data_IF_343947059886
#
_entry.id   IF_343947059886
#
_cell.length_a   1.000
_cell.length_b   1.000
_cell.length_c   1.000
_cell.angle_alpha   90.00
_cell.angle_beta   90.00
_cell.angle_gamma   90.00
#
_symmetry.space_group_name_H-M   'P 1'
#
loop_
_entity.id
_entity.type
_entity.pdbx_description
1 polymer ?
#
# COMPACT_ATOMS: atom_id res chain seq x y z
N UNK A 1 18.86 -7.85 -12.86
CA UNK A 1 17.60 -8.82 -13.62
C UNK A 1 17.87 -10.26 -13.79
N UNK A 2 19.32 -11.05 -13.40
CA UNK A 2 19.01 -12.06 -13.32
C UNK A 2 18.34 -12.61 -11.64
N UNK A 3 18.95 -12.00 -10.76
CA UNK A 3 18.26 -12.11 -9.45
C UNK A 3 16.95 -12.27 -9.42
N UNK A 4 16.44 -11.17 -9.70
CA UNK A 4 14.74 -11.11 -9.71
C UNK A 4 14.15 -11.52 -10.41
N UNK A 5 14.49 -12.35 -10.80
CA UNK A 5 13.99 -13.35 -12.24
C UNK A 5 14.03 -14.60 -11.43
N UNK A 6 15.28 -15.06 -10.85
CA UNK A 6 15.39 -16.61 -10.15
C UNK A 6 14.59 -16.75 -8.91
N UNK A 7 14.18 -15.25 -8.63
CA UNK A 7 13.62 -15.38 -7.01
C UNK A 7 12.21 -15.53 -7.46
N UNK A 8 11.32 -14.97 -8.65
CA UNK A 8 10.18 -14.48 -8.99
C UNK A 8 9.66 -16.17 -9.85
N UNK A 9 10.93 -16.50 -10.78
CA UNK A 9 10.57 -17.80 -11.12
C UNK A 9 10.22 -19.09 -10.56
N UNK A 10 11.62 -19.19 -9.40
CA UNK A 10 11.48 -20.13 -7.98
C UNK A 10 10.23 -19.83 -6.89
N UNK A 11 9.84 -18.58 -6.54
CA UNK A 11 9.16 -18.53 -5.98
C UNK A 11 7.46 -19.24 -6.23
N UNK A 12 7.27 -18.99 -7.65
CA UNK A 12 6.37 -19.26 -8.47
C UNK A 12 6.44 -20.70 -8.81
N UNK A 13 7.26 -21.48 -8.98
CA UNK A 13 7.56 -22.56 -8.72
C UNK A 13 7.25 -23.24 -7.81
N UNK A 14 7.31 -22.73 -6.37
CA UNK A 14 7.23 -23.61 -5.36
C UNK A 14 5.43 -22.76 -4.96
N UNK A 15 5.51 -22.25 -5.15
CA UNK A 15 3.70 -21.61 -5.09
C UNK A 15 2.91 -22.23 -6.07
N UNK A 16 2.88 -22.97 -7.09
CA UNK A 16 2.21 -24.10 -8.02
C UNK A 16 2.18 -25.39 -7.64
N UNK A 17 3.28 -25.51 -6.48
CA UNK A 17 3.65 -26.77 -5.99
C UNK A 17 2.80 -27.21 -5.17
N UNK A 18 2.72 -25.99 -4.22
CA UNK A 18 1.48 -26.07 -3.38
C UNK A 18 0.17 -25.86 -4.03
N UNK A 19 -0.36 -25.37 -4.95
CA UNK A 19 -1.33 -25.76 -5.41
C UNK A 19 -2.02 -23.97 -5.14
N UNK A 20 -1.48 -23.06 -5.21
CA UNK A 20 -1.58 -21.70 -5.10
C UNK A 20 -1.78 -21.38 -6.96
N UNK A 21 -2.71 -20.42 -6.81
CA UNK A 21 -2.95 -19.69 -8.34
C UNK A 21 -2.26 -19.13 -8.66
N UNK A 22 -2.30 -18.63 -9.96
CA UNK A 22 -0.82 -17.68 -10.97
C UNK A 22 -1.33 -16.66 -10.10
N UNK A 23 -2.66 -16.00 -10.02
CA UNK A 23 -2.96 -15.24 -9.56
C UNK A 23 -2.87 -14.56 -8.12
N UNK A 24 -3.21 -15.79 -7.07
CA UNK A 24 -2.46 -15.11 -5.88
C UNK A 24 -0.65 -15.62 -6.11
N UNK A 25 0.15 -16.22 -6.41
CA UNK A 25 1.20 -15.81 -6.06
C UNK A 25 1.44 -14.28 -7.16
N UNK A 26 0.87 -13.83 -8.09
CA UNK A 26 1.23 -12.16 -8.40
C UNK A 26 1.11 -11.18 -6.94
N UNK A 27 -0.44 -11.46 -6.65
CA UNK A 27 -1.08 -10.37 -5.77
C UNK A 27 -0.36 -10.54 -4.40
N UNK A 28 0.60 -11.19 -4.30
CA UNK A 28 1.25 -11.80 -2.68
C UNK A 28 2.87 -12.02 -3.04
N UNK A 29 3.03 -12.96 -3.46
CA UNK A 29 4.65 -13.66 -3.32
C UNK A 29 5.28 -12.52 -3.94
N UNK A 30 5.30 -12.21 -4.90
CA UNK A 30 5.63 -11.41 -6.07
C UNK A 30 5.66 -9.67 -5.86
N UNK A 31 4.62 -9.54 -5.43
CA UNK A 31 3.91 -8.27 -5.17
C UNK A 31 4.68 -7.60 -3.60
N UNK A 32 5.09 -8.46 -2.59
CA UNK A 32 5.59 -8.44 -0.98
C UNK A 32 7.39 -8.61 -1.68
N UNK A 33 7.52 -9.54 -2.66
CA UNK A 33 8.70 -10.25 -2.83
C UNK A 33 9.43 -8.60 -3.00
N UNK A 34 9.17 -7.56 -4.08
CA UNK A 34 9.96 -6.34 -4.50
C UNK A 34 9.64 -5.46 -3.06
N UNK A 35 8.98 -5.12 -2.32
CA UNK A 35 8.83 -4.59 -1.27
C UNK A 35 9.46 -4.78 -0.41
N UNK A 36 9.64 -6.16 0.09
CA UNK A 36 10.31 -6.81 1.34
C UNK A 36 11.62 -5.97 1.61
N UNK A 37 12.73 -5.33 0.77
CA UNK A 37 14.19 -4.94 1.13
C UNK A 37 13.83 -3.89 1.92
N UNK A 38 12.62 -2.81 1.31
CA UNK A 38 12.36 -1.60 1.37
C UNK A 38 11.77 -1.46 3.03
N UNK A 39 10.75 -2.42 3.30
CA UNK A 39 10.32 -3.09 4.61
C UNK A 39 10.97 -3.35 5.42
N UNK A 40 12.25 -3.78 5.18
CA UNK A 40 13.49 -4.84 6.08
C UNK A 40 14.33 -3.37 6.51
N UNK A 41 14.61 -2.24 5.20
CA UNK A 41 15.43 -0.42 5.63
C UNK A 41 14.43 -0.02 6.69
N UNK A 42 13.22 0.02 6.55
CA UNK A 42 12.30 1.28 7.20
C UNK A 42 11.91 0.55 8.59
N UNK A 43 12.18 -0.48 8.50
CA UNK A 43 11.90 -1.47 10.23
C UNK A 43 13.07 -1.44 11.00
N UNK A 44 14.49 -1.37 10.24
CA UNK A 44 15.76 -1.12 10.73
C UNK A 44 15.87 0.47 11.65
N UNK A 45 15.60 0.91 10.90
CA UNK A 45 15.68 2.34 10.69
C UNK A 45 14.96 2.51 11.98
N UNK A 46 13.80 2.23 12.11
CA UNK A 46 12.53 2.63 13.10
C UNK A 46 12.91 1.93 14.53
N UNK A 47 13.88 0.79 14.34
CA UNK A 47 13.97 0.09 15.65
C UNK A 47 15.17 1.38 16.20
N UNK A 48 16.10 1.37 15.54
CA UNK A 48 17.53 2.48 15.70
C UNK A 48 16.65 3.64 16.05
N UNK A 49 15.50 4.19 15.97
CA UNK A 49 15.20 5.35 16.43
C UNK A 49 15.09 6.24 15.58
N UNK A 50 15.83 5.88 14.24
CA UNK A 50 15.79 6.38 13.15
C UNK A 50 14.34 7.28 12.00
N UNK A 51 13.42 7.55 12.64
CA UNK A 51 12.46 7.96 12.07
C UNK A 51 12.20 8.63 10.84
N UNK A 52 13.39 9.71 10.70
CA UNK A 52 12.92 10.23 9.32
C UNK A 52 14.06 9.49 8.51
N UNK A 53 14.95 8.75 8.51
CA UNK A 53 15.11 7.42 7.78
C UNK A 53 14.04 6.19 6.98
N UNK A 54 13.92 6.19 7.98
CA UNK A 54 12.48 5.42 7.91
C UNK A 54 11.28 5.85 6.92
N UNK A 55 10.84 7.40 6.87
CA UNK A 55 9.79 7.70 6.45
C UNK A 55 10.22 8.17 5.04
N UNK A 56 11.64 8.64 5.01
CA UNK A 56 12.27 8.58 3.56
C UNK A 56 12.81 8.02 3.18
N UNK A 57 12.57 6.79 3.10
CA UNK A 57 12.78 5.36 2.20
C UNK A 57 11.72 5.28 1.75
N UNK A 58 10.07 4.88 2.66
CA UNK A 58 9.26 5.33 2.60
C UNK A 58 8.40 6.09 1.17
N UNK A 59 8.40 7.12 1.06
CA UNK A 59 8.50 8.48 0.68
C UNK A 59 9.39 8.38 -0.67
N UNK A 60 10.60 7.91 -0.70
CA UNK A 60 11.58 8.40 -2.07
C UNK A 60 11.42 6.77 -2.54
N UNK A 61 11.22 5.97 -1.61
CA UNK A 61 10.88 4.70 -2.90
C UNK A 61 9.42 4.71 -3.24
N UNK A 62 8.71 5.36 -3.28
CA UNK A 62 7.37 6.23 -3.98
C UNK A 62 7.37 6.67 -5.00
N UNK A 63 7.76 7.88 -4.73
CA UNK A 63 8.07 9.10 -5.54
C UNK A 63 9.25 8.21 -6.58
N UNK A 64 10.08 7.71 -6.17
CA UNK A 64 11.29 7.07 -7.31
C UNK A 64 10.62 6.20 -8.35
N UNK A 65 9.53 5.67 -7.55
CA UNK A 65 9.16 4.45 -8.42
C UNK A 65 7.69 5.32 -9.55
N UNK A 66 6.81 6.36 -9.13
CA UNK A 66 6.09 6.98 -10.01
C UNK A 66 6.82 7.56 -10.94
N UNK A 67 7.76 8.61 -10.20
CA UNK A 67 8.66 9.70 -11.39
C UNK A 67 9.71 8.87 -12.66
N UNK A 68 10.53 8.36 -11.67
CA UNK A 68 11.63 7.56 -12.65
C UNK A 68 10.86 6.37 -13.02
N UNK A 69 10.84 5.18 -12.52
CA UNK A 69 10.31 3.58 -13.56
C UNK A 69 9.28 4.08 -14.06
N UNK A 70 8.27 4.46 -13.71
CA UNK A 70 7.08 5.08 -14.48
C UNK A 70 6.89 5.72 -15.80
N UNK A 71 7.69 6.67 -15.35
CA UNK A 71 8.16 8.11 -16.46
C UNK A 71 8.95 7.30 -17.25
N UNK A 72 10.01 6.33 -16.98
CA UNK A 72 11.11 5.75 -17.82
C UNK A 72 10.22 4.84 -19.02
N UNK A 73 9.26 4.00 -18.28
CA UNK A 73 8.70 2.97 -19.15
C UNK A 73 7.91 3.58 -19.45
N UNK A 74 7.19 4.82 -19.35
CA UNK A 74 6.38 5.30 -20.78
C UNK A 74 7.25 5.97 -21.41
N UNK A 75 8.46 6.38 -21.13
CA UNK A 75 9.51 7.45 -23.05
C UNK A 75 10.01 6.18 -23.18
N UNK A 76 9.97 5.27 -22.91
CA UNK A 76 10.66 3.51 -23.49
C UNK A 76 9.52 3.25 -24.05
N UNK A 77 8.25 3.27 -24.13
CA UNK A 77 7.42 2.43 -25.08
C UNK A 77 6.53 3.42 -25.74
N UNK A 78 6.83 2.90 -27.15
CA UNK A 78 5.82 3.95 -28.06
C UNK A 78 4.59 3.80 -28.17
N UNK A 79 4.05 2.84 -28.00
CA UNK A 79 2.63 2.27 -27.39
C UNK A 79 2.09 2.74 -26.36
N UNK A 80 2.85 3.69 -25.39
CA UNK A 80 2.36 4.10 -24.07
C UNK A 80 2.46 2.47 -22.99
N UNK A 81 2.51 2.86 -21.71
CA UNK A 81 1.79 1.73 -20.70
C UNK A 81 0.48 1.51 -20.79
N UNK A 82 0.46 -0.03 -20.88
CA UNK A 82 -0.97 -0.11 -20.81
C UNK A 82 -1.30 -0.35 -19.44
N UNK A 83 -2.18 0.23 -19.05
CA UNK A 83 -2.90 0.63 -18.08
C UNK A 83 -4.31 -0.22 -17.86
N UNK A 84 -4.51 -1.16 -16.82
CA UNK A 84 -5.63 -2.09 -16.32
C UNK A 84 -6.98 -0.98 -16.46
N UNK A 85 -8.43 -0.87 -16.69
CA UNK A 85 -9.53 -0.41 -16.37
C UNK A 85 -9.50 -0.88 -14.91
N UNK A 86 -9.76 -1.45 -14.13
CA UNK A 86 -9.48 -1.50 -12.81
C UNK A 86 -8.56 -0.87 -11.80
N UNK A 87 -7.06 -0.21 -12.47
CA UNK A 87 -6.41 0.62 -12.03
C UNK A 87 -6.57 2.18 -12.17
N UNK A 88 -7.41 2.38 -13.33
CA UNK A 88 -7.78 3.52 -13.17
C UNK A 88 -9.21 3.74 -12.33
N UNK A 89 -10.20 3.37 -12.33
CA UNK A 89 -11.53 3.21 -12.12
C UNK A 89 -10.94 3.30 -10.05
N UNK A 90 -10.06 2.14 -9.91
CA UNK A 90 -10.33 1.81 -8.68
C UNK A 90 -8.64 1.83 -7.93
N UNK A 91 -7.46 1.40 -8.32
CA UNK A 91 -6.52 1.32 -7.82
C UNK A 91 -5.78 2.93 -7.39
N UNK A 92 -5.68 3.89 -8.49
CA UNK A 92 -5.39 5.12 -8.54
C UNK A 92 -5.92 5.68 -7.49
N UNK A 93 -7.19 5.73 -7.71
CA UNK A 93 -8.14 6.73 -6.69
C UNK A 93 -8.17 6.45 -5.64
N UNK A 94 -7.82 5.39 -5.00
CA UNK A 94 -7.57 4.37 -3.68
C UNK A 94 -6.33 5.15 -3.56
N UNK A 95 -5.28 4.62 -3.98
CA UNK A 95 -3.62 5.58 -3.66
C UNK A 95 -4.14 7.02 -3.21
N UNK A 96 -4.23 7.76 -4.30
CA UNK A 96 -5.02 8.75 -4.52
C UNK A 96 -5.15 9.48 -2.61
N UNK A 97 -6.61 9.01 -2.46
CA UNK A 97 -7.27 9.04 -1.63
C UNK A 97 -6.53 9.45 0.27
N UNK A 98 -5.87 7.80 -0.19
CA UNK A 98 -4.62 7.52 1.26
C UNK A 98 -3.42 8.07 1.91
N UNK A 99 -3.18 8.90 0.06
CA UNK A 99 -2.24 9.48 0.19
C UNK A 99 -2.42 11.03 1.11
N UNK A 100 -3.93 11.47 0.61
CA UNK A 100 -4.48 12.65 1.30
C UNK A 100 -4.65 12.22 2.95
N UNK A 101 -5.28 11.16 2.74
CA UNK A 101 -5.47 10.71 4.56
C UNK A 101 -4.38 10.84 5.11
N UNK A 102 -3.45 10.62 4.55
CA UNK A 102 -2.05 10.64 5.52
C UNK A 102 -1.37 12.04 5.58
N UNK A 103 -1.87 12.81 4.89
CA UNK A 103 -1.44 14.66 4.46
C UNK A 103 -1.31 15.37 6.28
N UNK A 104 -2.45 15.16 7.02
CA UNK A 104 -2.37 15.55 7.95
C UNK A 104 -1.75 15.06 9.10
N UNK A 105 -1.57 13.68 9.26
CA UNK A 105 -0.83 13.05 10.21
C UNK A 105 0.80 13.20 9.90
N UNK A 106 1.33 13.75 8.39
CA UNK A 106 2.88 14.25 8.40
C UNK A 106 3.00 15.23 9.13
N UNK A 107 1.86 16.23 8.88
CA UNK A 107 2.14 17.41 8.93
C UNK A 107 1.74 18.02 10.68
N UNK A 108 1.74 17.24 11.39
CA UNK A 108 1.22 16.86 12.99
C UNK A 108 2.71 17.00 14.28
N UNK A 109 3.78 17.35 13.48
CA UNK A 109 5.14 17.22 13.90
C UNK A 109 6.13 15.55 13.42
N UNK A 110 6.23 15.14 12.60
CA UNK A 110 6.96 14.29 11.60
C UNK A 110 6.68 12.42 12.59
N UNK A 111 5.54 12.60 13.63
CA UNK A 111 5.83 11.57 13.73
C UNK A 111 4.25 10.50 14.16
N UNK A 112 4.06 9.44 13.78
CA UNK A 112 3.19 8.78 13.41
C UNK A 112 3.15 7.28 14.74
N UNK A 113 2.34 7.88 15.48
CA UNK A 113 1.76 7.20 16.99
C UNK A 113 1.46 5.37 16.52
N UNK A 114 1.49 5.06 17.53
CA UNK A 114 1.56 3.73 17.16
C UNK A 114 0.26 3.19 17.14
N UNK A 115 -1.22 3.74 17.44
CA UNK A 115 -2.26 3.46 17.35
C UNK A 115 -2.69 4.02 15.61
N UNK A 116 -1.96 5.07 15.10
CA UNK A 116 -1.88 5.66 13.78
C UNK A 116 -1.19 3.87 12.79
N UNK A 117 -0.04 3.95 13.09
CA UNK A 117 0.51 2.65 12.46
C UNK A 117 -0.40 1.15 12.40
N UNK A 118 -1.01 1.15 13.69
CA UNK A 118 -2.12 -0.02 13.49
C UNK A 118 -3.10 0.17 12.52
N UNK A 119 -3.62 1.08 12.68
CA UNK A 119 -4.53 1.81 11.32
C UNK A 119 -4.06 1.70 10.47
N UNK A 120 -3.55 2.25 9.94
CA UNK A 120 -2.60 2.14 8.52
C UNK A 120 -2.43 0.11 8.16
N UNK A 121 -1.56 -0.85 8.88
CA UNK A 121 -1.65 -2.17 8.97
C UNK A 121 -2.61 -2.55 8.68
N UNK A 122 -4.00 -2.66 9.32
CA UNK A 122 -5.20 -2.83 9.61
C UNK A 122 -5.72 -2.73 8.07
N UNK A 123 -5.60 -1.54 7.51
CA UNK A 123 -6.55 -1.01 6.16
C UNK A 123 -5.58 -1.65 4.88
N UNK A 124 -4.31 -1.94 5.17
CA UNK A 124 -3.40 -2.39 4.12
C UNK A 124 -3.85 -4.19 4.38
N UNK A 125 -3.59 -4.61 5.83
CA UNK A 125 -4.55 -6.02 5.22
C UNK A 125 -5.87 -6.34 4.89
N UNK A 126 -7.06 -5.18 5.00
CA UNK A 126 -7.84 -5.51 4.85
C UNK A 126 -8.39 -5.02 3.05
N UNK A 127 -7.58 -4.53 2.18
CA UNK A 127 -7.26 -3.86 1.19
C UNK A 127 -6.50 -5.50 0.41
N UNK A 128 -5.56 -5.73 0.97
CA UNK A 128 -5.23 -7.12 0.62
C UNK A 128 -6.22 -8.73 0.28
N UNK A 129 -6.66 -8.23 1.37
CA UNK A 129 -8.00 -9.46 1.84
C UNK A 129 -9.21 -8.98 0.60
N UNK A 130 -9.19 -7.67 0.15
CA UNK A 130 -10.39 -7.17 -1.02
C UNK A 130 -9.74 -7.85 -2.11
N UNK A 131 -8.54 -7.53 -2.12
CA UNK A 131 -7.99 -8.19 -3.73
C UNK A 131 -8.33 -9.43 -3.66
N UNK A 132 -7.93 -10.30 -2.87
CA UNK A 132 -7.98 -11.85 -3.19
C UNK A 132 -8.92 -11.95 -2.93
N UNK A 133 -10.55 -11.63 -2.47
CA UNK A 133 -11.46 -11.57 -2.28
C UNK A 133 -12.28 -11.41 -4.52
N UNK A 134 -11.78 -10.60 -4.69
CA UNK A 134 -11.97 -10.18 -5.77
C UNK A 134 -11.39 -10.79 -6.79
N UNK A 135 -10.31 -11.64 -6.95
CA UNK A 135 -9.68 -11.98 -7.68
C UNK A 135 -10.15 -13.32 -7.81
N UNK A 136 -10.69 -13.96 -6.48
CA UNK A 136 -11.38 -15.56 -6.96
C UNK A 136 -12.66 -15.20 -7.08
N UNK A 137 -13.29 -14.34 -7.12
CA UNK A 137 -14.82 -14.22 -7.23
C UNK A 137 -16.08 -14.68 -6.29
N UNK A 138 -14.94 -14.29 -4.91
CA UNK A 138 -15.54 -14.96 -3.64
C UNK A 138 -16.84 -14.71 -3.45
N UNK A 139 -17.71 -15.28 -2.99
CA UNK A 139 -19.11 -14.82 -2.80
C UNK A 139 -19.46 -13.89 -1.47
N UNK A 140 -18.51 -13.98 -0.94
CA UNK A 140 -18.52 -12.99 0.19
C UNK A 140 -17.68 -11.17 0.29
N UNK A 141 -17.62 -11.38 -1.57
CA UNK A 141 -17.19 -10.21 -1.98
C UNK A 141 -17.96 -8.82 -1.65
N UNK A 142 -19.35 -8.85 -1.92
CA UNK A 142 -20.38 -7.96 -1.89
C UNK A 142 -20.90 -7.75 -0.18
N UNK A 143 -20.77 -9.07 0.54
CA UNK A 143 -20.72 -8.62 1.66
C UNK A 143 -19.59 -7.67 2.30
N UNK A 144 -18.45 -8.09 2.55
CA UNK A 144 -16.80 -7.51 2.38
C UNK A 144 -17.20 -5.67 1.77
N UNK A 145 -17.61 -5.83 1.00
CA UNK A 145 -17.81 -4.39 0.32
C UNK A 145 -19.04 -3.09 0.86
N UNK A 146 -20.01 -4.11 1.62
CA UNK A 146 -21.01 -3.30 2.02
C UNK A 146 -20.38 -3.02 3.35
N UNK A 147 -19.89 -4.02 4.03
CA UNK A 147 -19.19 -3.55 5.66
C UNK A 147 -17.85 -2.85 5.73
N UNK A 148 -17.16 -2.88 4.89
CA UNK A 148 -16.27 -1.68 3.98
C UNK A 148 -16.32 -0.20 4.16
N UNK A 149 -17.34 0.09 3.05
CA UNK A 149 -17.98 1.30 2.76
C UNK A 149 -18.91 1.97 3.57
N UNK A 150 -19.53 0.61 3.98
CA UNK A 150 -20.61 1.42 5.31
C UNK A 150 -20.39 1.39 6.77
N UNK A 151 -19.28 1.05 7.05
CA UNK A 151 -19.07 1.02 8.57
C UNK A 151 -17.72 1.71 8.39
N UNK A 152 -16.38 0.89 8.07
CA UNK A 152 -14.99 0.94 8.11
C UNK A 152 -14.22 2.09 7.77
N UNK A 153 -14.83 2.68 6.43
CA UNK A 153 -13.82 3.88 5.85
C UNK A 153 -14.97 4.78 6.42
N UNK A 154 -16.24 5.24 7.07
CA UNK A 154 -16.81 5.99 7.74
C UNK A 154 -16.55 6.66 8.94
N UNK A 155 -16.15 5.43 9.62
CA UNK A 155 -15.46 5.40 10.94
C UNK A 155 -14.39 6.02 10.82
N UNK A 156 -13.27 5.89 9.65
CA UNK A 156 -11.73 6.20 10.35
C UNK A 156 -11.86 7.80 9.17
N UNK A 157 -12.63 8.08 8.64
CA UNK A 157 -12.79 9.24 8.30
C UNK A 157 -13.61 10.02 9.57
N UNK A 158 -14.19 9.99 10.19
CA UNK A 158 -14.41 10.68 11.55
C UNK A 158 -13.11 10.27 12.27
N UNK A 159 -12.41 9.63 12.39
CA UNK A 159 -11.63 9.00 13.17
C UNK A 159 -10.25 10.26 13.05
N UNK A 160 -10.04 10.28 11.83
CA UNK A 160 -8.77 10.92 11.15
C UNK A 160 -9.53 12.43 11.30
N UNK A 161 -10.43 13.09 11.28
CA UNK A 161 -11.27 13.98 11.23
C UNK A 161 -10.86 14.92 12.72
N UNK A 162 -11.17 13.93 13.82
CA UNK A 162 -11.37 14.33 14.88
C UNK A 162 -10.15 14.13 15.24
N UNK A 163 -8.90 13.38 15.30
CA UNK A 163 -7.82 13.77 15.19
C UNK A 163 -7.15 14.74 15.02
N UNK A 164 -7.68 15.28 13.46
CA UNK A 164 -6.77 16.25 13.03
C UNK A 164 -7.75 17.41 13.68
N UNK A 165 -8.45 17.37 14.17
CA UNK A 165 -9.37 19.09 14.92
C UNK A 165 -8.90 18.81 16.18
N UNK A 166 -8.83 17.73 17.17
CA UNK A 166 -8.05 17.55 17.99
C UNK A 166 -6.29 18.51 18.20
N UNK A 167 -5.58 17.96 16.94
CA UNK A 167 -4.09 18.19 17.04
C UNK A 167 -4.14 19.85 16.23
N UNK A 168 -5.40 20.16 15.69
CA UNK A 168 -5.58 22.01 15.76
C UNK A 168 -5.31 22.58 16.82
N UNK A 169 -6.56 22.06 17.49
CA UNK A 169 -7.13 22.72 19.11
C UNK A 169 -5.72 22.90 20.01
N UNK A 170 -4.92 21.93 20.08
CA UNK A 170 -3.30 21.89 20.65
C UNK A 170 -2.38 22.37 20.49
N UNK A 171 -2.39 22.92 19.07
CA UNK A 171 -1.02 23.87 18.27
C UNK A 171 -1.98 25.24 18.57
N UNK A 172 -3.13 25.78 18.99
CA UNK A 172 -3.39 26.94 19.24
C UNK A 172 -3.40 27.16 20.84
N UNK A 173 -3.28 26.58 21.57
CA UNK A 173 -2.52 26.98 22.79
C UNK A 173 -1.62 26.20 23.19
#
# INVERSE_FOLDING_TARGET
MLGSRWLVDSATTIAKALGVSDLLIGLTIVSLGTSLPELATSIMASIRGERDIAVGNVLGSNIFNILAVLGMAGMLTPSGVAVSEAAIQFNIPVAIAVSFACLPIFSSGNRIDRWEGFLFTFYYVAYTVYLILDAMNHESLPIYNTVMLGFVIPLTIITLVTVAVQQKKARQR
#
